data_IF_450615225185
#
_entry.id   IF_450615225185
#
_cell.length_a   1.000
_cell.length_b   1.000
_cell.length_c   1.000
_cell.angle_alpha   90.00
_cell.angle_beta   90.00
_cell.angle_gamma   90.00
#
_symmetry.space_group_name_H-M   'P 1'
#
loop_
_entity.id
_entity.type
_entity.pdbx_description
1 polymer ?
#
# COMPACT_ATOMS: atom_id res chain seq x y z
N UNK A 1 -3.08 -0.13 24.74
CA UNK A 1 -3.00 -0.95 24.27
C UNK A 1 -2.66 -1.40 22.66
N UNK A 2 -3.65 -0.75 21.90
CA UNK A 2 -3.24 -0.42 20.41
C UNK A 2 -1.95 -0.32 20.15
N UNK A 3 -1.31 0.77 20.32
CA UNK A 3 -0.38 1.37 19.90
C UNK A 3 0.45 0.33 19.82
N UNK A 4 1.04 -0.46 20.84
CA UNK A 4 2.04 -1.55 21.35
C UNK A 4 1.75 -2.00 19.61
N UNK A 5 0.82 -2.71 19.39
CA UNK A 5 0.74 -3.93 17.79
C UNK A 5 0.78 -3.10 16.79
N UNK A 6 0.62 -1.37 17.04
CA UNK A 6 0.92 -1.01 15.39
C UNK A 6 2.59 -0.94 15.25
N UNK A 7 3.15 -0.06 16.85
CA UNK A 7 4.43 -0.38 16.70
C UNK A 7 5.34 -1.60 16.73
N UNK A 8 4.66 -2.86 17.01
CA UNK A 8 5.46 -4.18 16.95
C UNK A 8 5.00 -4.63 15.53
N UNK A 9 4.26 -4.36 14.78
CA UNK A 9 4.13 -4.32 13.08
C UNK A 9 5.21 -4.05 12.21
N UNK A 10 5.28 -2.59 12.57
CA UNK A 10 6.13 -1.96 12.11
C UNK A 10 7.66 -1.86 12.21
N UNK A 11 7.80 -2.41 13.00
CA UNK A 11 9.24 -3.14 13.74
C UNK A 11 9.51 -4.53 13.16
N UNK A 12 8.40 -5.38 12.98
CA UNK A 12 8.63 -6.78 12.45
C UNK A 12 8.50 -6.51 10.64
N UNK A 13 7.96 -5.54 10.00
CA UNK A 13 8.11 -4.67 8.41
C UNK A 13 9.63 -4.06 8.43
N UNK A 14 9.78 -3.13 9.54
CA UNK A 14 11.18 -2.68 9.19
C UNK A 14 12.18 -3.95 9.16
N UNK A 15 12.57 -4.83 10.59
CA UNK A 15 13.10 -5.68 10.40
C UNK A 15 12.74 -7.27 9.51
N UNK A 16 11.90 -7.17 8.58
CA UNK A 16 11.55 -7.98 7.26
C UNK A 16 12.44 -7.10 6.17
N UNK A 17 12.26 -5.61 5.77
CA UNK A 17 13.53 -4.97 5.13
C UNK A 17 14.49 -5.08 5.39
N UNK A 18 15.47 -4.83 6.64
CA UNK A 18 16.53 -5.43 6.96
C UNK A 18 16.89 -6.68 6.92
N UNK A 19 16.43 -7.86 6.93
CA UNK A 19 16.78 -9.46 6.34
C UNK A 19 16.98 -9.14 4.99
N UNK A 20 16.80 -8.34 3.98
CA UNK A 20 17.27 -8.51 2.66
C UNK A 20 18.51 -7.63 2.00
N UNK A 21 19.29 -7.44 3.69
CA UNK A 21 20.65 -6.47 3.25
C UNK A 21 22.06 -7.88 2.86
N UNK A 22 21.39 -9.25 2.74
CA UNK A 22 22.77 -10.34 3.15
C UNK A 22 22.21 -11.82 1.90
N UNK A 23 21.46 -11.39 0.88
CA UNK A 23 21.09 -12.84 0.22
C UNK A 23 20.66 -11.71 -1.33
N UNK A 24 21.62 -13.40 -2.43
CA UNK A 24 21.87 -12.69 -4.10
C UNK A 24 20.56 -12.05 -4.63
N UNK A 25 20.94 -11.05 -5.51
CA UNK A 25 19.99 -10.32 -6.29
C UNK A 25 19.18 -11.18 -6.81
N UNK A 26 18.90 -11.78 -7.51
CA UNK A 26 18.58 -12.58 -8.61
C UNK A 26 16.87 -13.12 -7.69
N UNK A 27 17.01 -13.82 -6.64
CA UNK A 27 16.00 -14.46 -6.18
C UNK A 27 15.91 -13.50 -5.03
N UNK A 28 15.89 -12.41 -4.59
CA UNK A 28 15.43 -11.51 -4.13
C UNK A 28 14.33 -10.65 -4.76
N UNK A 29 14.62 -10.17 -6.36
CA UNK A 29 13.85 -9.68 -7.05
C UNK A 29 12.30 -10.32 -7.30
N UNK A 30 12.59 -11.83 -7.09
CA UNK A 30 11.18 -12.74 -7.72
C UNK A 30 10.62 -12.77 -6.52
N UNK A 31 11.21 -12.66 -5.85
CA UNK A 31 10.37 -12.93 -4.29
C UNK A 31 9.46 -11.38 -4.17
N UNK A 32 9.95 -10.58 -3.68
CA UNK A 32 9.13 -9.27 -3.90
C UNK A 32 8.19 -8.61 -4.39
N UNK A 33 8.61 -9.04 -6.06
CA UNK A 33 7.78 -9.02 -7.32
C UNK A 33 6.75 -10.05 -6.66
N UNK A 34 6.60 -11.38 -6.21
CA UNK A 34 5.64 -12.29 -5.82
C UNK A 34 4.95 -11.60 -4.81
N UNK A 35 5.51 -11.55 -3.56
CA UNK A 35 4.95 -11.10 -2.82
C UNK A 35 4.20 -9.84 -2.74
N UNK A 36 4.45 -8.54 -3.39
CA UNK A 36 3.59 -7.50 -4.19
C UNK A 36 2.56 -7.89 -4.66
N UNK A 37 2.88 -9.18 -5.57
CA UNK A 37 1.72 -9.43 -6.79
C UNK A 37 0.84 -10.08 -5.81
N UNK A 38 0.84 -10.78 -4.83
CA UNK A 38 -0.16 -11.71 -4.05
C UNK A 38 -0.28 -10.55 -2.78
N UNK A 39 -0.12 -9.90 -2.17
CA UNK A 39 -0.63 -8.76 -1.42
C UNK A 39 -1.38 -7.84 -1.62
N UNK A 40 -1.13 -7.38 -3.11
CA UNK A 40 -1.84 -6.21 -4.01
C UNK A 40 -3.02 -6.43 -4.31
N UNK A 41 -2.89 -8.07 -5.16
CA UNK A 41 -4.20 -8.58 -5.25
C UNK A 41 -4.78 -8.84 -3.70
N UNK A 42 -4.78 -9.57 -2.73
CA UNK A 42 -5.52 -9.95 -1.65
C UNK A 42 -5.76 -8.34 -1.45
N UNK A 43 -5.94 -7.00 -1.29
CA UNK A 43 -5.65 -6.03 -0.76
C UNK A 43 -6.91 -5.51 -1.67
N UNK A 44 -6.46 -5.72 -3.37
CA UNK A 44 -7.72 -4.76 -3.77
C UNK A 44 -8.86 -5.78 -4.07
N UNK A 45 -9.02 -6.91 -4.09
CA UNK A 45 -10.23 -7.43 -3.51
C UNK A 45 -11.14 -7.02 -2.68
N UNK A 46 -10.10 -7.61 -1.32
CA UNK A 46 -10.84 -6.96 -0.08
C UNK A 46 -11.30 -5.78 -0.13
N UNK A 47 -10.70 -4.79 -0.92
CA UNK A 47 -11.45 -2.84 -0.64
C UNK A 47 -12.06 -3.08 -1.75
N UNK A 48 -12.54 -3.89 -2.95
CA UNK A 48 -13.24 -3.80 -3.94
C UNK A 48 -14.92 -4.53 -3.06
N UNK A 49 -14.32 -5.82 -2.37
CA UNK A 49 -15.50 -6.31 -1.46
C UNK A 49 -16.24 -5.58 -0.62
N UNK A 50 -15.21 -4.99 0.42
CA UNK A 50 -16.02 -4.30 1.16
C UNK A 50 -16.44 -2.43 0.64
N UNK A 51 -15.58 -2.25 0.02
CA UNK A 51 -16.70 -0.88 -0.66
C UNK A 51 -18.16 -1.41 -1.19
N UNK A 52 -18.19 -2.68 -2.06
CA UNK A 52 -19.64 -2.88 -2.51
C UNK A 52 -20.57 -3.51 -1.42
N UNK A 53 -19.94 -3.93 -0.50
CA UNK A 53 -20.87 -4.65 0.70
C UNK A 53 -21.29 -3.32 1.63
N UNK A 54 -20.58 -2.18 1.84
CA UNK A 54 -20.88 -1.06 2.88
C UNK A 54 -21.24 0.34 1.69
N UNK A 55 -21.08 0.52 0.66
CA UNK A 55 -21.30 1.30 -0.01
C UNK A 55 -21.83 1.25 -1.31
N UNK A 56 -22.47 0.51 -1.55
CA UNK A 56 -22.33 -0.52 -3.13
C UNK A 56 -21.77 0.10 -3.83
N UNK A 57 -20.52 0.78 -3.68
CA UNK A 57 -20.04 1.12 -4.97
C UNK A 57 -18.84 0.01 -5.27
N UNK A 58 -18.83 0.21 -6.69
CA UNK A 58 -17.70 -0.21 -7.22
C UNK A 58 -16.43 0.66 -7.63
N UNK A 59 -15.34 1.12 -7.67
CA UNK A 59 -14.31 2.03 -7.39
C UNK A 59 -13.29 1.99 -9.31
N UNK A 60 -13.33 0.07 -9.17
CA UNK A 60 -13.08 -0.22 -10.75
C UNK A 60 -13.69 -1.58 -11.40
N UNK A 61 -13.92 -1.60 -12.40
CA UNK A 61 -14.60 -2.70 -13.00
C UNK A 61 -13.47 -3.92 -13.93
N UNK A 62 -12.74 -4.78 -13.57
CA UNK A 62 -12.07 -5.91 -14.64
C UNK A 62 -12.62 -7.03 -15.64
N UNK A 63 -13.92 -6.72 -15.59
CA UNK A 63 -15.01 -7.76 -16.37
C UNK A 63 -14.47 -8.16 -17.54
N UNK A 64 -13.99 -7.26 -17.89
CA UNK A 64 -13.61 -7.02 -19.94
C UNK A 64 -12.16 -8.14 -19.83
N UNK A 65 -11.31 -8.00 -18.51
CA UNK A 65 -9.80 -8.56 -18.83
C UNK A 65 -9.81 -9.78 -18.98
N UNK A 66 -8.60 -10.54 -19.22
CA UNK A 66 -8.38 -11.96 -19.03
C UNK A 66 -8.14 -12.46 -17.89
N UNK A 67 -8.75 -13.50 -17.62
CA UNK A 67 -8.30 -13.74 -16.03
C UNK A 67 -8.77 -12.90 -14.93
N UNK A 68 -9.63 -12.63 -15.25
CA UNK A 68 -10.19 -11.51 -14.10
C UNK A 68 -10.95 -12.54 -13.29
N UNK A 69 -10.62 -12.34 -11.71
CA UNK A 69 -11.74 -12.81 -10.64
C UNK A 69 -12.87 -11.74 -9.96
N UNK A 70 -14.38 -12.42 -10.87
CA UNK A 70 -15.33 -11.92 -10.17
C UNK A 70 -15.37 -10.08 -10.74
N UNK A 71 -14.46 -9.88 -11.94
CA UNK A 71 -14.58 -8.42 -12.15
C UNK A 71 -13.68 -7.86 -10.98
N UNK A 72 -12.92 -8.15 -9.81
CA UNK A 72 -12.74 -7.07 -9.07
C UNK A 72 -11.10 -6.82 -8.54
N UNK A 73 -10.80 -8.24 -9.28
CA UNK A 73 -8.69 -8.11 -9.34
C UNK A 73 -8.58 -8.71 -10.75
N UNK A 74 -7.75 -8.47 -11.45
CA UNK A 74 -7.36 -9.19 -12.78
C UNK A 74 -5.81 -9.57 -12.74
N UNK A 75 -5.21 -10.61 -13.39
CA UNK A 75 -3.94 -10.91 -13.55
C UNK A 75 -3.07 -10.12 -14.09
N UNK A 76 -3.64 -9.23 -15.46
CA UNK A 76 -3.03 -8.22 -15.34
C UNK A 76 -2.63 -6.95 -15.28
N UNK A 77 -3.60 -6.26 -14.16
CA UNK A 77 -3.49 -5.57 -13.21
C UNK A 77 -2.31 -6.12 -11.94
N UNK A 78 -2.65 -7.56 -11.35
CA UNK A 78 -1.69 -7.61 -10.63
C UNK A 78 0.02 -7.82 -10.82
N UNK A 79 0.13 -8.19 -12.39
CA UNK A 79 1.55 -8.07 -12.97
C UNK A 79 2.15 -6.59 -12.54
N UNK A 80 1.14 -5.36 -13.19
CA UNK A 80 1.52 -3.85 -13.20
C UNK A 80 1.93 -3.84 -11.62
N UNK A 81 1.06 -4.26 -10.63
CA UNK A 81 1.79 -3.78 -9.22
C UNK A 81 2.72 -4.23 -8.80
N UNK A 82 3.17 -5.63 -9.75
CA UNK A 82 4.36 -6.54 -9.24
C UNK A 82 5.62 -5.33 -9.51
N UNK A 83 5.36 -5.30 -11.19
CA UNK A 83 6.16 -4.28 -11.40
C UNK A 83 6.61 -2.58 -10.68
N UNK A 84 5.26 -2.30 -10.51
CA UNK A 84 5.45 -1.36 -9.78
C UNK A 84 6.10 -1.10 -8.31
N UNK A 85 5.82 -2.51 -7.98
CA UNK A 85 6.43 -2.72 -6.62
C UNK A 85 7.95 -2.85 -6.68
N UNK A 86 8.73 -3.45 -7.62
CA UNK A 86 9.88 -3.35 -8.11
C UNK A 86 10.56 -1.78 -8.11
N UNK A 87 10.10 -1.12 -8.76
CA UNK A 87 10.09 -0.14 -9.05
C UNK A 87 10.45 1.21 -8.20
N UNK A 88 9.13 0.65 -7.06
CA UNK A 88 9.30 1.36 -5.72
C UNK A 88 10.79 0.89 -4.96
N UNK A 89 11.01 -0.53 -4.71
CA UNK A 89 11.76 -0.92 -4.44
C UNK A 89 13.27 0.02 -4.64
N UNK A 90 14.05 -0.81 -6.10
CA UNK A 90 14.64 0.03 -6.64
C UNK A 90 15.07 0.83 -7.18
N UNK A 91 14.25 1.94 -7.17
CA UNK A 91 14.37 3.06 -7.77
C UNK A 91 13.53 4.10 -6.79
N UNK A 92 12.54 3.68 -6.41
CA UNK A 92 11.87 5.02 -5.43
C UNK A 92 12.32 5.38 -3.94
N UNK A 93 12.36 3.76 -3.63
CA UNK A 93 12.95 3.56 -2.39
C UNK A 93 14.39 4.31 -1.49
N UNK A 94 15.35 4.45 -2.84
CA UNK A 94 16.94 4.75 -2.84
C UNK A 94 16.63 6.21 -2.93
N UNK A 95 15.84 6.87 -3.49
CA UNK A 95 15.60 8.18 -3.93
C UNK A 95 15.12 8.77 -2.90
N UNK A 96 13.98 8.44 -2.36
CA UNK A 96 13.39 8.80 -0.82
C UNK A 96 14.42 9.01 0.24
N UNK A 97 15.12 7.85 0.35
CA UNK A 97 16.37 7.69 1.06
C UNK A 97 17.14 8.98 1.28
N UNK A 98 18.01 9.05 0.16
CA UNK A 98 18.94 9.98 -0.33
C UNK A 98 17.95 11.83 0.14
N UNK A 99 16.93 11.59 -0.65
CA UNK A 99 16.12 12.86 -0.11
C UNK A 99 15.84 12.96 1.94
N UNK A 100 15.73 12.53 2.31
CA UNK A 100 15.46 12.47 3.28
C UNK A 100 16.65 12.48 4.15
N UNK A 101 18.18 12.44 4.23
CA UNK A 101 19.01 12.96 4.32
C UNK A 101 19.37 14.53 4.09
N UNK A 102 18.29 15.03 2.70
CA UNK A 102 18.86 15.82 2.85
C UNK A 102 17.93 17.45 3.49
N UNK A 103 16.39 16.77 4.42
CA UNK A 103 15.51 16.92 4.79
C UNK A 103 16.28 17.01 6.38
N UNK A 104 15.52 18.54 7.18
CA UNK A 104 15.70 18.41 8.38
C UNK A 104 14.24 17.33 9.26
N UNK A 105 15.05 16.25 9.68
CA UNK A 105 13.79 15.26 10.49
C UNK A 105 12.90 15.96 10.95
N UNK A 106 13.12 16.85 11.99
CA UNK A 106 11.59 17.93 12.32
C UNK A 106 10.75 18.14 11.26
N UNK A 107 11.25 18.60 10.46
CA UNK A 107 10.24 19.01 9.39
C UNK A 107 9.19 17.73 8.63
N UNK A 108 10.23 16.72 8.60
CA UNK A 108 9.30 15.64 7.92
C UNK A 108 8.29 15.02 8.91
N UNK A 109 8.96 15.02 10.04
CA UNK A 109 7.64 14.56 11.44
C UNK A 109 6.52 15.58 11.40
N UNK A 110 7.11 16.74 10.98
CA UNK A 110 5.55 18.14 10.95
C UNK A 110 5.07 17.97 9.58
N UNK A 111 5.42 17.50 8.92
CA UNK A 111 4.76 17.49 7.73
C UNK A 111 3.96 16.02 7.86
N UNK A 112 4.26 15.05 8.11
CA UNK A 112 4.06 13.85 8.11
C UNK A 112 2.49 14.16 9.28
N UNK A 113 2.48 14.14 10.16
CA UNK A 113 1.23 14.90 10.82
C UNK A 113 0.22 15.68 10.74
N UNK A 114 0.64 16.63 9.76
CA UNK A 114 -0.42 17.76 8.89
C UNK A 114 -1.07 17.12 8.34
N UNK A 115 -0.20 16.12 7.57
CA UNK A 115 -0.78 15.45 6.20
C UNK A 115 -2.03 14.21 6.63
N UNK A 116 -1.40 13.23 7.77
CA UNK A 116 -2.38 12.71 8.58
C UNK A 116 -3.35 13.05 9.23
N UNK A 117 -3.65 14.73 9.68
CA UNK A 117 -4.12 15.36 10.58
C UNK A 117 -5.54 15.40 9.02
N UNK A 118 -4.79 15.97 7.80
CA UNK A 118 -5.89 16.08 6.82
C UNK A 118 -6.56 15.06 6.67
N UNK A 119 -6.19 14.01 6.23
CA UNK A 119 -6.86 12.70 5.52
C UNK A 119 -7.78 12.18 6.82
N UNK A 120 -7.22 12.26 7.90
CA UNK A 120 -8.13 11.74 9.19
C UNK A 120 -9.91 12.86 8.86
N UNK A 121 -9.46 13.89 8.76
CA UNK A 121 -10.33 15.45 8.56
C UNK A 121 -11.27 14.69 7.46
N UNK A 122 -10.52 14.78 6.21
CA UNK A 122 -11.10 13.93 4.98
C UNK A 122 -12.46 12.99 5.57
N UNK A 123 -11.50 11.92 6.11
CA UNK A 123 -12.50 10.49 6.31
C UNK A 123 -13.60 11.09 7.30
N UNK A 124 -13.60 11.49 7.96
CA UNK A 124 -14.53 12.16 9.03
C UNK A 124 -15.40 12.85 8.48
N UNK A 125 -15.54 13.77 7.74
CA UNK A 125 -16.30 14.44 6.54
C UNK A 125 -16.70 13.55 5.93
N UNK A 126 -16.86 12.77 5.32
CA UNK A 126 -16.81 11.37 4.21
C UNK A 126 -18.33 10.52 5.36
N UNK A 127 -18.25 9.78 5.99
CA UNK A 127 -18.08 9.68 6.68
C UNK A 127 -20.03 9.87 7.45
N UNK A 128 -19.21 11.11 8.05
CA UNK A 128 -20.70 11.88 8.55
C UNK A 128 -21.42 12.65 7.71
N UNK A 129 -20.72 12.89 6.43
CA UNK A 129 -21.73 13.78 5.19
C UNK A 129 -22.61 12.53 4.40
N UNK A 130 -22.31 11.55 4.66
CA UNK A 130 -23.22 10.61 3.95
C UNK A 130 -24.38 9.82 5.19
N UNK A 131 -24.03 10.40 6.13
CA UNK A 131 -25.66 10.39 6.99
C UNK A 131 -27.07 11.07 6.34
N UNK A 132 -26.39 12.17 5.47
CA UNK A 132 -27.39 13.54 5.46
C UNK A 132 -28.07 13.21 4.30
N UNK A 133 -28.45 12.38 3.36
CA UNK A 133 -28.93 12.28 2.40
C UNK A 133 -29.87 10.63 2.25
#
# INVERSE_FOLDING_TARGET
MLYSYIWFLLIVFSDSLKWHKKKKICCKTIVIFFSVLILSSLIEYSASYILEKFFNLRLWNYSDYKYNLNGRIALESSIYFGIGGLVIFYVVQPLLDKLRTRINPNAIIISGILISAVMISDFIITVTGTESW
#
